data_IF_341946614817
#
_entry.id   IF_341946614817
#
_cell.length_a   1.000
_cell.length_b   1.000
_cell.length_c   1.000
_cell.angle_alpha   90.00
_cell.angle_beta   90.00
_cell.angle_gamma   90.00
#
_symmetry.space_group_name_H-M   'P 1'
#
loop_
_entity.id
_entity.type
_entity.pdbx_description
1 polymer ?
#
# COMPACT_ATOMS: atom_id res chain seq x y z
N UNK A 1 33.98 -9.82 64.68
CA UNK A 1 32.92 -8.57 64.52
C UNK A 1 32.71 -8.06 63.02
N UNK A 2 32.21 -8.60 62.11
CA UNK A 2 31.97 -8.37 60.82
C UNK A 2 31.01 -9.49 59.49
N UNK A 3 30.68 -10.67 60.07
CA UNK A 3 30.13 -11.53 59.48
C UNK A 3 28.44 -11.75 59.17
N UNK A 4 27.81 -10.73 59.44
CA UNK A 4 26.54 -10.70 59.46
C UNK A 4 26.16 -10.14 58.94
N UNK A 5 26.11 -9.03 57.99
CA UNK A 5 25.53 -8.07 57.33
C UNK A 5 25.53 -8.31 55.63
N UNK A 6 25.61 -9.65 55.09
CA UNK A 6 25.96 -10.06 53.92
C UNK A 6 24.88 -10.52 53.68
N UNK A 7 23.62 -10.65 54.29
CA UNK A 7 22.21 -11.52 54.30
C UNK A 7 21.23 -10.49 53.73
N UNK A 8 21.36 -9.74 53.66
CA UNK A 8 19.77 -8.85 53.79
C UNK A 8 19.73 -7.92 52.56
N UNK A 9 20.11 -8.59 51.46
CA UNK A 9 20.16 -7.72 50.06
C UNK A 9 19.47 -8.92 49.24
N UNK A 10 18.25 -10.01 49.64
CA UNK A 10 17.68 -10.79 48.91
C UNK A 10 16.68 -9.67 47.88
N UNK A 11 17.19 -9.45 46.90
CA UNK A 11 17.18 -8.75 45.51
C UNK A 11 15.93 -9.66 45.38
N UNK A 12 14.58 -8.80 45.46
CA UNK A 12 13.26 -9.46 44.69
C UNK A 12 13.29 -8.98 43.14
N UNK A 13 14.23 -9.92 42.60
CA UNK A 13 13.42 -10.88 41.68
C UNK A 13 12.36 -11.03 41.14
N UNK A 14 11.51 -9.81 41.06
CA UNK A 14 10.05 -10.38 40.59
C UNK A 14 10.24 -10.63 39.29
N UNK A 15 10.58 -12.06 38.68
CA UNK A 15 10.25 -12.55 37.59
C UNK A 15 9.09 -12.39 37.09
N UNK A 16 9.43 -12.83 35.82
CA UNK A 16 7.95 -12.46 34.88
C UNK A 16 7.80 -13.56 35.04
N UNK A 17 6.35 -13.73 35.11
CA UNK A 17 5.57 -15.05 35.16
C UNK A 17 4.99 -15.81 34.14
N UNK A 18 5.08 -17.11 33.99
CA UNK A 18 4.55 -18.13 32.98
C UNK A 18 3.17 -17.17 32.38
N UNK A 19 2.43 -17.27 33.87
CA UNK A 19 1.19 -16.77 33.42
C UNK A 19 0.58 -15.23 32.79
N UNK A 20 1.46 -14.56 33.73
CA UNK A 20 1.88 -13.01 32.95
C UNK A 20 1.92 -12.70 31.04
N UNK A 21 3.11 -13.80 30.76
CA UNK A 21 2.95 -14.07 29.29
C UNK A 21 1.89 -14.53 28.89
N UNK A 22 0.94 -15.24 29.43
CA UNK A 22 0.34 -16.05 28.50
C UNK A 22 -1.13 -15.31 28.60
N UNK A 23 -1.63 -13.96 29.49
CA UNK A 23 -2.62 -13.51 29.28
C UNK A 23 -1.81 -12.13 28.18
N UNK A 24 -0.91 -12.11 28.03
CA UNK A 24 -0.43 -10.92 27.21
C UNK A 24 -0.67 -11.50 25.51
N UNK A 25 0.35 -12.74 25.15
CA UNK A 25 -0.22 -13.07 23.66
C UNK A 25 -1.55 -13.55 23.45
N UNK A 26 -2.20 -13.97 24.47
CA UNK A 26 -3.82 -14.41 24.16
C UNK A 26 -4.91 -12.99 24.01
N UNK A 27 -4.26 -12.11 23.84
CA UNK A 27 -4.84 -10.30 23.65
C UNK A 27 -4.23 -10.07 22.31
N UNK A 28 -3.03 -10.24 22.15
CA UNK A 28 -2.21 -10.01 20.98
C UNK A 28 -3.09 -10.87 19.73
N UNK A 29 -2.84 -12.06 20.18
CA UNK A 29 -3.63 -13.28 19.46
C UNK A 29 -5.32 -12.17 18.53
N UNK A 30 -5.88 -11.86 19.52
CA UNK A 30 -7.31 -11.28 19.36
C UNK A 30 -7.35 -10.41 18.64
N UNK A 31 -6.05 -9.25 18.83
CA UNK A 31 -6.03 -8.29 18.27
C UNK A 31 -5.07 -8.16 16.84
N UNK A 32 -4.32 -8.88 16.42
CA UNK A 32 -3.75 -9.19 15.25
C UNK A 32 -4.83 -9.78 13.85
N UNK A 33 -5.62 -10.90 14.40
CA UNK A 33 -6.90 -11.12 14.05
C UNK A 33 -7.88 -10.40 13.37
N UNK A 34 -7.99 -9.04 13.84
CA UNK A 34 -8.92 -7.54 13.18
C UNK A 34 -8.05 -7.47 12.52
N UNK A 35 -6.74 -6.73 13.16
CA UNK A 35 -5.78 -5.88 12.69
C UNK A 35 -5.52 -6.41 10.86
N UNK A 36 -4.50 -7.76 11.02
CA UNK A 36 -4.00 -7.99 9.74
C UNK A 36 -5.19 -7.67 8.43
N UNK A 37 -6.33 -8.08 8.40
CA UNK A 37 -7.27 -8.06 7.14
C UNK A 37 -7.79 -6.77 7.05
N UNK A 38 -8.05 -6.06 8.25
CA UNK A 38 -8.27 -4.46 7.78
C UNK A 38 -7.02 -3.71 7.27
N UNK A 39 -6.16 -3.77 7.64
CA UNK A 39 -4.80 -3.22 7.52
C UNK A 39 -3.89 -3.52 6.12
N UNK A 40 -4.42 -4.96 5.49
CA UNK A 40 -3.98 -5.61 4.28
C UNK A 40 -5.26 -4.73 3.46
N UNK A 41 -6.09 -4.46 3.71
CA UNK A 41 -7.27 -3.95 2.96
C UNK A 41 -7.46 -2.44 2.58
N UNK A 42 -6.88 -1.64 3.62
CA UNK A 42 -6.43 -0.47 3.65
C UNK A 42 -5.54 0.14 2.64
N UNK A 43 -4.60 -0.68 3.12
CA UNK A 43 -2.99 -0.54 2.81
C UNK A 43 -2.91 -0.37 1.01
N UNK A 44 -4.01 -1.78 0.12
CA UNK A 44 -4.46 -1.72 -0.88
C UNK A 44 -5.27 -0.59 -1.02
N UNK A 45 -6.30 0.07 -0.88
CA UNK A 45 -6.84 1.12 -1.05
C UNK A 45 -6.05 1.96 -1.56
N UNK A 46 -4.99 2.85 -0.57
CA UNK A 46 -4.08 3.77 -0.67
C UNK A 46 -3.13 3.51 -1.40
N UNK A 47 -2.72 2.36 -2.29
CA UNK A 47 -1.85 1.81 -3.39
C UNK A 47 -2.63 2.21 -4.90
N UNK A 48 -4.23 1.86 -4.57
CA UNK A 48 -4.96 1.95 -5.62
C UNK A 48 -5.15 3.01 -5.97
N UNK A 49 -5.10 4.41 -5.40
CA UNK A 49 -5.34 5.83 -5.20
C UNK A 49 -4.16 6.34 -5.91
N UNK A 50 -3.21 6.08 -5.40
CA UNK A 50 -1.57 6.52 -5.58
C UNK A 50 -1.50 6.07 -7.12
N UNK A 51 -1.71 4.92 -7.61
CA UNK A 51 -1.65 4.50 -9.26
C UNK A 51 -2.68 5.26 -9.67
N UNK A 52 -3.78 5.26 -9.50
CA UNK A 52 -4.82 6.27 -9.97
C UNK A 52 -4.37 7.97 -10.27
N UNK A 53 -3.86 8.56 -9.27
CA UNK A 53 -3.22 9.67 -9.59
C UNK A 53 -1.82 9.64 -10.23
N UNK A 54 -0.68 8.54 -10.29
CA UNK A 54 0.63 8.60 -11.30
C UNK A 54 -0.36 8.12 -12.49
N UNK A 55 -1.34 7.47 -13.21
CA UNK A 55 -1.76 7.32 -14.43
C UNK A 55 -2.63 8.73 -15.14
N UNK A 56 -3.31 9.17 -13.65
CA UNK A 56 -3.64 10.73 -14.70
C UNK A 56 -2.81 11.59 -14.93
N UNK A 57 -1.66 11.54 -14.07
CA UNK A 57 -0.74 12.62 -14.46
C UNK A 57 0.28 12.36 -15.71
N UNK A 58 0.46 10.97 -15.74
CA UNK A 58 1.38 10.47 -17.01
C UNK A 58 -0.02 10.87 -18.26
N UNK A 59 -1.01 10.43 -17.93
CA UNK A 59 -2.20 11.03 -19.53
C UNK A 59 -1.86 12.22 -19.32
N UNK A 60 -1.90 13.07 -18.20
CA UNK A 60 -1.86 14.94 -19.08
C UNK A 60 -0.41 15.25 -19.55
N UNK A 61 0.79 14.60 -18.87
CA UNK A 61 1.93 14.77 -19.49
C UNK A 61 1.53 14.45 -20.68
N UNK A 62 1.21 13.49 -21.59
CA UNK A 62 0.98 12.43 -22.84
C UNK A 62 0.39 13.85 -23.72
N UNK A 63 -0.34 14.12 -23.37
CA UNK A 63 -1.50 15.07 -24.12
C UNK A 63 -0.69 16.41 -23.97
N UNK A 64 0.10 17.05 -23.05
CA UNK A 64 1.19 17.98 -23.00
C UNK A 64 1.88 17.63 -24.13
N UNK A 65 2.91 17.01 -24.24
CA UNK A 65 3.85 16.80 -25.17
C UNK A 65 3.34 16.29 -26.51
N UNK A 66 1.86 16.10 -27.13
CA UNK A 66 1.92 15.36 -28.21
C UNK A 66 1.11 17.00 -28.69
N UNK A 67 0.64 17.73 -27.58
CA UNK A 67 -0.07 19.37 -28.00
C UNK A 67 1.13 20.27 -27.97
N UNK A 68 2.69 20.00 -27.55
CA UNK A 68 3.37 21.07 -27.66
C UNK A 68 4.90 20.67 -28.60
N UNK A 69 4.98 19.13 -28.11
CA UNK A 69 6.16 18.66 -29.61
C UNK A 69 5.97 17.66 -30.46
N UNK A 70 4.64 17.78 -30.78
CA UNK A 70 3.94 16.69 -31.97
C UNK A 70 4.52 15.35 -31.76
N UNK A 71 4.77 15.08 -30.77
CA UNK A 71 5.06 14.07 -30.27
C UNK A 71 4.00 12.60 -30.73
N UNK A 72 4.16 11.64 -30.95
CA UNK A 72 2.53 10.27 -31.63
C UNK A 72 2.54 10.21 -29.61
N UNK A 73 1.13 10.06 -29.64
CA UNK A 73 1.13 9.44 -28.25
C UNK A 73 0.62 8.03 -28.04
N UNK A 74 1.65 7.77 -26.65
CA UNK A 74 2.34 6.22 -26.58
C UNK A 74 0.65 5.65 -26.40
N UNK A 75 1.02 4.10 -27.02
CA UNK A 75 -0.10 2.61 -27.57
C UNK A 75 0.14 1.80 -25.92
N UNK A 76 1.02 2.37 -24.96
CA UNK A 76 1.07 1.20 -24.01
C UNK A 76 1.44 2.60 -22.80
N UNK A 77 1.41 1.74 -21.48
CA UNK A 77 1.55 2.50 -20.06
C UNK A 77 3.02 1.89 -19.57
N UNK A 78 3.83 3.19 -19.63
CA UNK A 78 5.36 3.03 -19.47
C UNK A 78 6.16 1.77 -18.42
N UNK A 79 5.32 0.86 -17.92
CA UNK A 79 5.39 -0.13 -17.66
C UNK A 79 4.56 -0.45 -16.17
N UNK A 80 3.46 -1.73 -16.44
CA UNK A 80 2.84 -2.34 -15.54
C UNK A 80 3.89 -2.35 -14.15
N UNK A 81 4.94 -2.22 -14.02
CA UNK A 81 6.32 -2.61 -12.48
C UNK A 81 5.65 -1.12 -12.08
N UNK A 82 5.26 -0.41 -12.17
CA UNK A 82 5.93 0.74 -11.73
C UNK A 82 4.51 1.24 -11.35
N UNK A 83 3.48 0.41 -10.79
CA UNK A 83 2.02 0.21 -10.49
C UNK A 83 2.53 -0.28 -8.90
N UNK A 84 1.90 0.21 -7.85
CA UNK A 84 1.87 -0.15 -6.36
C UNK A 84 0.96 -1.19 -6.01
N UNK A 85 -0.32 -1.14 -6.65
CA UNK A 85 -1.16 -2.05 -6.45
C UNK A 85 -1.03 -3.16 -6.97
N UNK A 86 -1.81 -4.36 -6.14
CA UNK A 86 -0.99 -5.93 -6.67
C UNK A 86 -1.74 -6.42 -7.79
N UNK A 87 -0.96 -6.40 -8.99
CA UNK A 87 -1.73 -7.12 -10.36
C UNK A 87 -2.57 -6.25 -10.62
N UNK A 88 -2.80 -4.61 -10.21
CA UNK A 88 -3.22 -3.41 -11.26
C UNK A 88 -2.84 -3.56 -12.58
N UNK A 89 -3.71 -3.37 -13.99
CA UNK A 89 -3.34 -2.72 -15.33
C UNK A 89 -3.52 -1.77 -15.82
N UNK A 90 -3.20 -0.94 -16.45
CA UNK A 90 -3.49 0.08 -17.26
C UNK A 90 -3.83 0.01 -18.84
N UNK A 91 -4.78 -0.03 -19.28
CA UNK A 91 -4.97 -0.23 -20.65
C UNK A 91 -4.84 1.78 -21.56
N UNK A 92 -4.33 1.45 -22.69
CA UNK A 92 -4.19 2.64 -23.33
C UNK A 92 -4.87 2.18 -24.55
N UNK A 93 -6.24 3.52 -24.92
CA UNK A 93 -6.29 3.37 -26.20
C UNK A 93 -7.01 4.63 -26.86
N UNK A 94 -6.48 4.07 -28.51
CA UNK A 94 -6.71 5.40 -29.03
C UNK A 94 -4.99 5.91 -29.60
N UNK A 95 -4.94 6.42 -30.69
CA UNK A 95 -3.83 6.71 -31.21
C UNK A 95 -3.90 8.78 -31.61
N UNK A 96 -5.20 9.07 -31.64
CA UNK A 96 -5.06 10.82 -31.71
C UNK A 96 -6.08 11.35 -30.38
N UNK A 97 -5.25 12.73 -29.86
CA UNK A 97 -5.67 13.63 -28.86
C UNK A 97 -7.44 13.16 -28.28
N UNK A 98 -8.16 13.20 -29.39
CA UNK A 98 -9.70 13.14 -29.48
C UNK A 98 -9.87 11.75 -28.97
N UNK A 99 -9.15 10.80 -29.56
CA UNK A 99 -9.48 9.30 -28.71
C UNK A 99 -8.79 8.85 -27.92
N UNK A 100 -7.91 9.03 -27.30
CA UNK A 100 -6.75 8.89 -26.75
C UNK A 100 -7.67 8.65 -25.35
N UNK A 101 -7.33 7.38 -24.26
CA UNK A 101 -7.81 6.89 -23.32
C UNK A 101 -6.80 5.93 -22.97
N UNK A 102 -7.27 6.01 -21.19
CA UNK A 102 -6.20 5.77 -20.47
C UNK A 102 -7.14 5.09 -19.19
N UNK A 103 -7.02 3.61 -19.36
CA UNK A 103 -7.84 2.67 -18.33
C UNK A 103 -7.66 2.05 -17.10
N UNK A 104 -6.90 2.61 -16.07
CA UNK A 104 -6.43 2.08 -14.74
C UNK A 104 -7.86 0.84 -14.18
N UNK A 105 -7.12 -0.12 -14.07
CA UNK A 105 -8.15 -1.35 -13.24
C UNK A 105 -7.46 -1.72 -11.95
N UNK A 106 -8.19 -1.63 -11.10
CA UNK A 106 -7.12 -2.98 -9.38
C UNK A 106 -7.90 -3.91 -9.74
N UNK A 107 -7.19 -5.16 -9.20
CA UNK A 107 -7.28 -6.34 -9.69
C UNK A 107 -8.04 -6.80 -8.19
N UNK A 108 -7.59 -6.43 -7.12
CA UNK A 108 -8.85 -7.25 -5.89
C UNK A 108 -10.04 -6.45 -5.41
N UNK A 109 -10.63 -5.76 -6.10
CA UNK A 109 -11.94 -5.15 -6.11
C UNK A 109 -12.52 -4.43 -7.81
N UNK A 110 -11.63 -5.40 -8.31
CA UNK A 110 -12.17 -4.71 -9.76
C UNK A 110 -12.85 -2.80 -10.47
N UNK A 111 -12.16 -2.32 -9.27
CA UNK A 111 -12.55 -0.49 -9.52
C UNK A 111 -11.76 -0.30 -10.60
N UNK A 112 -11.96 0.40 -12.10
CA UNK A 112 -11.39 1.15 -13.07
C UNK A 112 -12.16 2.26 -13.32
N UNK A 113 -10.93 3.29 -13.42
CA UNK A 113 -10.77 4.33 -13.95
C UNK A 113 -9.99 4.92 -14.80
N UNK A 114 -10.74 5.84 -15.99
CA UNK A 114 -10.56 6.09 -17.67
C UNK A 114 -10.79 7.72 -17.59
N UNK A 115 -9.08 7.95 -18.12
CA UNK A 115 -9.14 8.70 -18.42
C UNK A 115 -9.72 9.37 -20.36
N UNK A 116 -10.10 10.66 -20.50
CA UNK A 116 -10.84 11.48 -19.90
C UNK A 116 -11.75 10.71 -19.69
N UNK A 117 -12.29 10.88 -18.61
CA UNK A 117 -13.88 10.66 -18.06
C UNK A 117 -15.01 10.97 -18.77
N UNK A 118 -15.54 10.11 -18.99
CA UNK A 118 -16.53 10.64 -19.87
C UNK A 118 -17.86 11.23 -19.37
#
# INVERSE_FOLDING_TARGET
MKTVLANKLRKNKKGFTLAELLVVVAIIAVLVAIAIPTFSSSLEKAKVATDQANVRAWYAECLISNMTDDTALPTAYPNDDSLVADGAKVEVTGTTADTFKVTYTAKRDGSSVTFPDK
#
